data_IF_145141138022
#
_entry.id   IF_145141138022
#
_cell.length_a   1.000
_cell.length_b   1.000
_cell.length_c   1.000
_cell.angle_alpha   90.00
_cell.angle_beta   90.00
_cell.angle_gamma   90.00
#
_symmetry.space_group_name_H-M   'P 1'
#
loop_
_entity.id
_entity.type
_entity.pdbx_description
1 polymer ?
#
# COMPACT_ATOMS: atom_id res chain seq x y z
N UNK A 1 0.03 14.58 -20.84
CA UNK A 1 0.12 15.27 -18.84
C UNK A 1 1.56 14.23 -18.43
N UNK A 2 2.52 15.02 -17.20
CA UNK A 2 3.61 14.59 -16.78
C UNK A 2 3.45 15.15 -15.50
N UNK A 3 3.83 14.10 -14.87
CA UNK A 3 4.55 14.27 -12.57
C UNK A 3 6.05 14.94 -12.96
N UNK A 4 6.11 16.17 -12.25
CA UNK A 4 7.59 16.87 -12.08
C UNK A 4 7.51 17.19 -10.44
N UNK A 5 8.76 17.09 -9.42
CA UNK A 5 8.89 17.11 -8.49
C UNK A 5 8.99 18.97 -8.01
N UNK A 6 8.25 19.27 -7.51
CA UNK A 6 7.76 20.88 -7.24
C UNK A 6 8.78 21.20 -5.49
N UNK A 7 9.60 22.40 -5.65
CA UNK A 7 10.41 22.21 -4.34
C UNK A 7 11.52 23.12 -4.98
N UNK A 8 12.62 23.55 -4.10
CA UNK A 8 13.33 24.90 -4.22
C UNK A 8 14.99 23.97 -4.31
N UNK A 9 15.03 22.72 -3.83
CA UNK A 9 16.10 22.47 -3.44
C UNK A 9 15.90 21.16 -4.98
N UNK A 10 14.79 20.92 -5.44
CA UNK A 10 14.91 20.06 -6.59
C UNK A 10 14.71 20.61 -7.42
N UNK A 11 14.45 22.15 -7.86
CA UNK A 11 14.10 22.81 -8.94
C UNK A 11 15.97 23.81 -8.97
N UNK A 12 16.73 23.75 -7.92
CA UNK A 12 18.14 23.86 -7.54
C UNK A 12 19.11 22.92 -8.09
N UNK A 13 18.73 21.63 -7.39
CA UNK A 13 19.22 20.18 -8.37
C UNK A 13 19.18 19.94 -9.51
N UNK A 14 17.97 20.34 -10.41
CA UNK A 14 17.56 19.81 -11.74
C UNK A 14 18.19 21.11 -12.63
N UNK A 15 18.40 22.39 -11.76
CA UNK A 15 18.89 23.53 -12.87
C UNK A 15 20.74 23.17 -12.54
N UNK A 16 21.30 22.17 -11.56
CA UNK A 16 22.90 22.09 -11.52
C UNK A 16 23.01 21.12 -12.77
N UNK A 17 22.09 19.87 -12.25
CA UNK A 17 22.65 18.72 -13.22
C UNK A 17 22.00 18.80 -14.66
N UNK A 18 21.13 19.89 -15.14
CA UNK A 18 20.53 19.56 -16.33
C UNK A 18 19.50 18.44 -16.45
N UNK A 19 18.96 17.63 -15.52
CA UNK A 19 18.14 16.39 -15.55
C UNK A 19 17.10 16.96 -15.07
N UNK A 20 15.63 17.20 -15.04
CA UNK A 20 14.56 17.16 -14.90
C UNK A 20 13.55 15.50 -14.93
N UNK A 21 13.80 15.43 -13.43
CA UNK A 21 12.91 14.19 -13.65
C UNK A 21 11.40 14.42 -14.23
N UNK A 22 11.02 13.99 -14.98
CA UNK A 22 9.60 14.08 -15.19
C UNK A 22 8.83 12.38 -15.83
N UNK A 23 7.83 11.80 -15.02
CA UNK A 23 6.98 10.78 -15.59
C UNK A 23 5.78 10.97 -16.88
N UNK A 24 5.50 10.75 -17.28
CA UNK A 24 4.62 11.13 -18.16
C UNK A 24 3.84 10.00 -17.57
N UNK A 25 2.10 10.77 -17.68
CA UNK A 25 1.36 9.25 -17.04
C UNK A 25 1.09 8.52 -17.91
N UNK A 26 1.35 8.13 -19.25
CA UNK A 26 1.66 6.57 -19.58
C UNK A 26 2.51 6.15 -19.72
N UNK A 27 3.59 6.40 -18.59
CA UNK A 27 4.81 5.58 -18.43
C UNK A 27 4.56 5.25 -16.69
N UNK A 28 3.18 5.46 -16.34
CA UNK A 28 3.41 5.32 -14.88
C UNK A 28 3.00 3.58 -14.95
N UNK A 29 3.74 2.80 -14.48
CA UNK A 29 3.76 1.02 -14.00
C UNK A 29 3.18 0.57 -12.94
N UNK A 30 2.80 1.71 -12.02
CA UNK A 30 2.49 1.13 -10.39
C UNK A 30 2.16 2.29 -9.79
N UNK A 31 0.82 2.20 -9.02
CA UNK A 31 0.59 3.55 -8.32
C UNK A 31 0.07 2.68 -6.71
N UNK A 32 0.41 2.76 -5.70
CA UNK A 32 0.41 2.24 -4.50
C UNK A 32 -0.16 3.58 -3.11
N UNK A 33 -1.31 3.08 -2.66
CA UNK A 33 -1.74 3.96 -1.49
C UNK A 33 -1.88 3.05 -0.21
N UNK A 34 -0.93 4.02 0.65
CA UNK A 34 -0.59 3.43 1.85
C UNK A 34 -1.74 4.70 3.09
N UNK A 35 -2.11 3.83 3.88
CA UNK A 35 -3.20 4.85 4.86
C UNK A 35 -2.23 5.29 5.89
N UNK A 36 -1.94 6.43 6.84
CA UNK A 36 -1.28 6.57 7.56
C UNK A 36 -1.86 7.28 8.87
N UNK A 37 -1.83 6.51 10.03
CA UNK A 37 -2.61 7.48 11.28
C UNK A 37 -1.91 8.23 11.63
N UNK A 38 -2.70 9.62 12.02
CA UNK A 38 -2.36 10.73 12.31
C UNK A 38 -2.93 11.19 13.86
N UNK A 39 -2.40 11.51 14.53
CA UNK A 39 -3.22 11.99 15.86
C UNK A 39 -3.14 13.76 15.67
N UNK A 40 -3.98 14.10 16.41
CA UNK A 40 -4.19 15.55 16.25
C UNK A 40 -4.00 15.99 17.73
N UNK A 41 -3.83 16.88 18.17
CA UNK A 41 -3.59 17.58 19.67
C UNK A 41 -5.45 17.55 19.81
N UNK A 42 -5.55 16.29 21.29
CA UNK A 42 -6.55 16.15 22.01
C UNK A 42 -6.93 14.86 21.61
N UNK A 43 -6.15 13.78 21.04
CA UNK A 43 -6.09 12.73 21.22
C UNK A 43 -7.23 11.86 19.79
N UNK A 44 -7.91 12.99 18.74
CA UNK A 44 -8.35 12.71 17.59
C UNK A 44 -7.91 11.39 17.12
N UNK A 45 -7.91 10.46 16.62
CA UNK A 45 -7.06 9.99 15.07
C UNK A 45 -7.95 10.07 13.97
N UNK A 46 -6.97 10.73 12.82
CA UNK A 46 -7.68 10.64 11.69
C UNK A 46 -6.35 10.22 10.53
N UNK A 47 -7.07 9.73 9.54
CA UNK A 47 -6.22 9.10 8.53
C UNK A 47 -5.77 9.88 7.77
N UNK A 48 -4.53 9.99 7.35
CA UNK A 48 -3.66 10.21 5.79
C UNK A 48 -3.42 9.50 4.79
N UNK A 49 -3.60 9.95 3.50
CA UNK A 49 -3.12 8.97 2.34
C UNK A 49 -1.38 8.83 2.07
N UNK A 50 -0.96 8.49 1.75
CA UNK A 50 0.33 8.59 1.23
C UNK A 50 0.38 7.91 -0.06
N UNK A 51 0.70 8.51 -1.10
CA UNK A 51 -0.06 7.52 -2.62
C UNK A 51 2.00 8.14 -3.17
N UNK A 52 2.56 6.51 -3.68
CA UNK A 52 3.18 6.62 -4.37
C UNK A 52 2.97 5.76 -5.49
N UNK A 53 3.87 6.76 -6.75
CA UNK A 53 3.70 6.43 -8.35
C UNK A 53 4.90 5.87 -8.78
N UNK A 54 5.14 4.98 -9.10
CA UNK A 54 5.97 4.05 -9.94
C UNK A 54 6.31 4.57 -11.18
N UNK A 55 7.28 4.50 -12.01
CA UNK A 55 8.00 4.37 -13.52
C UNK A 55 8.93 4.66 -13.93
N UNK A 56 9.15 3.85 -15.27
CA UNK A 56 10.96 3.93 -15.56
C UNK A 56 11.52 4.36 -14.50
N UNK A 57 11.73 3.80 -13.54
CA UNK A 57 12.70 3.52 -12.60
C UNK A 57 12.58 4.91 -11.58
N UNK A 58 11.74 5.80 -11.71
CA UNK A 58 11.51 7.13 -10.83
C UNK A 58 10.37 6.63 -9.87
N UNK A 59 10.17 7.36 -8.93
CA UNK A 59 9.61 6.95 -7.89
C UNK A 59 9.16 8.24 -7.14
N UNK A 60 7.49 8.55 -7.32
CA UNK A 60 7.25 9.61 -6.67
C UNK A 60 6.25 9.48 -6.07
N UNK A 61 6.24 10.23 -4.39
CA UNK A 61 5.09 10.03 -3.50
C UNK A 61 4.96 11.38 -2.64
N UNK A 62 3.57 10.83 -2.64
CA UNK A 62 2.28 12.82 -2.18
C UNK A 62 2.04 12.25 -1.45
N UNK A 63 2.72 13.07 0.16
CA UNK A 63 1.34 12.81 1.64
C UNK A 63 0.26 13.54 1.37
N UNK A 64 -1.37 13.09 2.02
CA UNK A 64 -1.94 14.12 1.96
C UNK A 64 -2.22 14.98 2.89
N UNK A 65 -2.70 16.17 2.55
CA UNK A 65 -2.68 16.89 3.57
C UNK A 65 -3.54 18.47 3.36
N UNK A 66 -4.74 17.75 2.15
CA UNK A 66 -5.60 18.76 2.36
C UNK A 66 -6.39 18.71 0.81
N UNK A 67 -7.23 19.92 0.20
CA UNK A 67 -7.70 20.36 -1.37
C UNK A 67 -6.62 19.62 -1.95
N UNK A 68 -5.52 20.26 -1.58
CA UNK A 68 -4.46 19.88 -3.04
C UNK A 68 -3.94 18.35 -3.72
N UNK A 69 -4.43 17.22 -2.65
CA UNK A 69 -3.68 16.28 -2.92
C UNK A 69 -5.18 15.72 -3.21
N UNK A 70 -6.51 16.05 -2.96
CA UNK A 70 -8.06 15.22 -3.13
C UNK A 70 -7.72 15.85 -4.90
N UNK A 71 -7.40 17.22 -4.95
CA UNK A 71 -7.74 17.45 -6.68
C UNK A 71 -6.25 16.87 -7.26
N UNK A 72 -5.51 16.49 -7.05
CA UNK A 72 -4.52 15.74 -7.99
C UNK A 72 -4.99 14.58 -8.14
N UNK A 73 -5.54 13.64 -7.19
CA UNK A 73 -5.86 12.19 -7.22
C UNK A 73 -6.82 12.24 -8.02
N UNK A 74 -7.72 13.41 -8.15
CA UNK A 74 -9.49 13.59 -9.39
C UNK A 74 -8.52 13.93 -10.75
N UNK A 75 -7.10 14.51 -10.40
CA UNK A 75 -7.05 14.90 -11.87
C UNK A 75 -5.94 13.05 -12.35
N UNK A 76 -5.71 12.69 -11.36
CA UNK A 76 -4.40 11.58 -12.09
C UNK A 76 -5.09 10.73 -12.08
N UNK A 77 -5.83 9.70 -11.28
CA UNK A 77 -5.97 8.48 -11.13
C UNK A 77 -6.90 8.29 -12.11
N UNK A 78 -7.77 8.99 -12.47
CA UNK A 78 -9.41 8.43 -13.53
C UNK A 78 -8.83 8.23 -14.88
N UNK A 79 -7.65 8.30 -15.29
CA UNK A 79 -7.16 8.16 -16.60
C UNK A 79 -6.47 7.06 -16.35
N UNK A 80 -6.01 6.53 -15.62
CA UNK A 80 -5.25 5.32 -14.98
C UNK A 80 -6.09 3.89 -14.98
N UNK A 81 -5.26 3.05 -15.91
CA UNK A 81 -6.38 1.30 -15.55
C UNK A 81 -6.01 0.60 -14.20
N UNK A 82 -7.02 0.09 -14.03
CA UNK A 82 -6.86 -0.87 -12.81
C UNK A 82 -6.14 -1.49 -12.50
N UNK A 83 -5.32 -2.11 -13.69
CA UNK A 83 -4.26 -2.76 -13.49
C UNK A 83 -2.71 -2.38 -12.74
N UNK A 84 -2.51 -1.44 -12.60
CA UNK A 84 -1.65 -0.17 -12.35
C UNK A 84 -1.74 0.12 -10.89
N UNK A 85 -3.09 0.26 -10.58
CA UNK A 85 -3.53 0.43 -9.27
C UNK A 85 -3.59 -0.27 -8.35
N UNK A 86 -3.37 -0.19 -6.70
CA UNK A 86 -3.50 -1.15 -5.75
C UNK A 86 -5.29 -0.73 -5.53
N UNK A 87 -5.94 -1.29 -4.42
CA UNK A 87 -7.33 -1.68 -4.15
C UNK A 87 -7.26 -0.38 -3.23
N UNK A 88 -6.70 0.09 -2.83
CA UNK A 88 -6.69 1.67 -2.02
C UNK A 88 -6.82 2.60 -3.44
N UNK A 89 -5.86 2.77 -4.09
CA UNK A 89 -6.14 3.71 -5.02
C UNK A 89 -7.05 3.66 -6.00
N UNK A 90 -7.65 2.25 -6.58
CA UNK A 90 -9.01 2.09 -7.13
C UNK A 90 -10.12 2.88 -6.06
N UNK A 91 -10.56 2.49 -4.93
CA UNK A 91 -10.96 2.80 -3.92
C UNK A 91 -11.09 4.44 -3.91
N UNK A 92 -9.95 5.37 -3.61
CA UNK A 92 -9.65 6.47 -3.94
C UNK A 92 -10.27 7.21 -5.17
N UNK A 93 -9.83 6.83 -6.42
CA UNK A 93 -10.45 7.07 -7.95
C UNK A 93 -11.69 7.34 -7.81
N UNK A 94 -12.83 6.18 -6.98
CA UNK A 94 -14.37 5.63 -7.30
C UNK A 94 -15.32 6.54 -5.91
N UNK A 95 -14.40 6.74 -4.83
CA UNK A 95 -15.09 7.44 -3.84
C UNK A 95 -14.62 8.33 -2.57
N UNK A 96 -13.69 8.99 -3.65
CA UNK A 96 -12.91 10.12 -3.29
C UNK A 96 -14.13 11.36 -3.16
N UNK A 97 -14.91 12.18 -1.98
CA UNK A 97 -15.17 13.23 -1.86
C UNK A 97 -15.28 14.18 -0.82
N UNK A 98 -15.49 15.19 -0.67
CA UNK A 98 -15.41 16.10 0.10
C UNK A 98 -15.68 15.41 1.85
N UNK A 99 -14.67 15.26 3.03
CA UNK A 99 -15.07 14.77 3.80
C UNK A 99 -16.20 15.35 4.82
N UNK A 100 -16.92 16.82 4.54
CA UNK A 100 -17.44 17.61 5.07
C UNK A 100 -19.49 17.11 4.37
N UNK A 101 -19.07 16.64 2.65
CA UNK A 101 -20.32 16.11 2.21
C UNK A 101 -20.72 14.65 2.98
N UNK A 102 -19.54 13.89 3.00
CA UNK A 102 -19.75 12.15 4.03
C UNK A 102 -20.35 12.71 5.19
N UNK A 103 -19.43 13.46 5.97
CA UNK A 103 -20.15 13.54 8.00
C UNK A 103 -21.68 13.94 7.55
N UNK A 104 -21.72 14.83 6.34
CA UNK A 104 -23.55 15.27 6.13
C UNK A 104 -24.30 14.22 6.18
N UNK A 105 -23.88 13.27 4.78
CA UNK A 105 -24.75 12.28 4.66
C UNK A 105 -24.71 11.11 5.81
N UNK A 106 -23.63 11.09 6.64
CA UNK A 106 -23.55 10.03 7.53
C UNK A 106 -24.42 10.63 8.95
N UNK A 107 -24.73 11.81 9.29
CA UNK A 107 -25.82 12.53 9.84
C UNK A 107 -27.16 12.62 9.98
N UNK A 108 -27.49 12.07 8.38
CA UNK A 108 -28.77 12.38 7.79
C UNK A 108 -29.33 10.78 7.94
N UNK A 109 -27.94 9.76 7.82
CA UNK A 109 -28.41 8.14 8.38
C UNK A 109 -28.01 8.05 9.59
N UNK A 110 -28.28 8.76 10.40
CA UNK A 110 -28.15 8.45 11.90
C UNK A 110 -27.00 7.98 12.25
N UNK A 111 -26.16 7.86 11.87
CA UNK A 111 -24.81 7.25 11.93
C UNK A 111 -23.58 7.86 13.18
N UNK A 112 -24.04 7.33 14.62
CA UNK A 112 -23.31 6.98 15.19
C UNK A 112 -21.86 7.79 15.35
N UNK A 113 -21.49 8.98 16.32
CA UNK A 113 -20.07 9.35 16.37
C UNK A 113 -19.29 8.00 16.48
N UNK A 114 -18.14 8.49 15.64
CA UNK A 114 -16.92 7.80 15.77
C UNK A 114 -16.41 7.51 17.29
N UNK A 115 -16.33 8.20 18.37
CA UNK A 115 -15.94 7.83 19.76
C UNK A 115 -17.53 7.09 20.20
N UNK A 116 -18.60 7.11 20.35
CA UNK A 116 -19.22 6.42 20.90
C UNK A 116 -18.96 4.71 19.93
N UNK A 117 -19.28 4.76 18.68
CA UNK A 117 -18.82 3.71 18.12
C UNK A 117 -17.37 2.42 18.19
N UNK A 118 -16.42 3.40 18.96
CA UNK A 118 -15.21 2.75 19.11
C UNK A 118 -15.15 1.70 20.39
N UNK A 119 -16.54 2.17 21.34
CA UNK A 119 -16.82 2.35 22.82
C UNK A 119 -17.18 1.04 22.32
N UNK A 120 -18.34 0.63 21.55
CA UNK A 120 -18.96 -0.55 20.92
C UNK A 120 -18.40 -1.77 20.34
N UNK A 121 -17.34 -1.42 19.65
CA UNK A 121 -16.65 -2.52 18.88
C UNK A 121 -16.06 -3.36 19.57
N UNK A 122 -15.48 -3.81 20.77
CA UNK A 122 -15.59 -4.85 21.26
C UNK A 122 -16.92 -5.74 21.94
N UNK A 123 -17.56 -5.17 21.60
CA UNK A 123 -19.42 -6.32 22.08
C UNK A 123 -19.69 -6.61 20.53
N UNK A 124 -19.95 -8.06 20.63
CA UNK A 124 -20.49 -9.03 19.65
C UNK A 124 -22.07 -8.75 19.59
N UNK A 125 -22.37 -7.64 18.50
CA UNK A 125 -23.81 -7.30 18.22
C UNK A 125 -23.85 -8.26 16.95
N UNK A 126 -24.69 -10.04 17.22
CA UNK A 126 -25.28 -10.83 16.77
C UNK A 126 -25.68 -9.80 15.24
N UNK A 127 -25.85 -9.92 14.24
CA UNK A 127 -26.64 -9.52 12.60
C UNK A 127 -28.09 -10.46 12.60
N UNK A 128 -29.10 -9.57 13.03
CA UNK A 128 -30.27 -10.41 12.68
C UNK A 128 -30.30 -10.70 11.27
N UNK A 129 -30.81 -12.36 11.22
CA UNK A 129 -30.81 -13.21 9.97
C UNK A 129 -31.97 -12.54 9.06
N UNK A 130 -31.90 -12.04 7.91
CA UNK A 130 -33.13 -11.52 7.06
C UNK A 130 -34.38 -13.36 6.61
N UNK A 131 -35.18 -12.96 6.98
CA UNK A 131 -36.00 -14.38 6.59
C UNK A 131 -36.61 -14.58 5.43
N UNK A 132 -35.97 -13.28 4.24
CA UNK A 132 -35.95 -13.63 2.64
C UNK A 132 -35.15 -12.87 2.36
N UNK A 133 -34.82 -13.41 0.45
CA UNK A 133 -33.74 -12.36 -0.05
C UNK A 133 -34.73 -10.83 0.16
N UNK A 134 -33.72 -9.76 0.22
CA UNK A 134 -33.95 -8.20 -0.20
C UNK A 134 -34.87 -8.24 -1.78
N UNK A 135 -35.99 -7.19 -1.57
CA UNK A 135 -36.42 -6.88 -2.72
C UNK A 135 -35.43 -5.87 -3.77
N UNK A 136 -36.13 -5.21 -4.38
CA UNK A 136 -35.38 -4.36 -5.18
C UNK A 136 -35.28 -2.96 -4.64
N UNK A 137 -35.96 -2.43 -3.51
CA UNK A 137 -36.07 -1.45 -2.61
C UNK A 137 -34.34 -1.39 -1.72
N UNK A 138 -35.02 -2.37 -1.03
CA UNK A 138 -33.48 -2.93 -0.02
C UNK A 138 -32.32 -2.74 -0.71
N UNK A 139 -32.10 -3.50 -1.66
CA UNK A 139 -30.89 -4.09 -2.80
C UNK A 139 -30.46 -2.64 -2.73
N UNK A 140 -31.62 -1.32 -3.26
CA UNK A 140 -30.86 -0.10 -3.12
C UNK A 140 -30.36 0.91 -2.21
N UNK A 141 -31.58 0.13 -1.44
CA UNK A 141 -31.11 0.93 0.16
C UNK A 141 -29.57 0.27 0.85
N UNK A 142 -29.33 -1.27 0.62
CA UNK A 142 -28.10 -1.59 0.82
C UNK A 142 -26.80 -1.48 -0.31
N UNK A 143 -27.04 -1.20 -1.56
CA UNK A 143 -26.27 -0.12 -2.51
C UNK A 143 -25.53 1.43 -1.89
N UNK A 144 -26.60 1.98 -1.67
CA UNK A 144 -26.63 3.13 -1.17
C UNK A 144 -25.22 3.70 0.43
N UNK A 145 -26.00 2.02 1.16
CA UNK A 145 -25.41 2.13 2.57
C UNK A 145 -24.00 1.73 2.00
N UNK A 146 -23.71 0.86 1.40
CA UNK A 146 -22.58 0.58 0.78
C UNK A 146 -21.51 1.60 0.39
N UNK A 147 -22.51 2.07 -0.54
CA UNK A 147 -21.78 3.41 -1.41
C UNK A 147 -20.75 4.46 0.01
N UNK A 148 -21.85 4.66 0.98
CA UNK A 148 -21.72 5.74 2.14
C UNK A 148 -20.79 5.14 2.98
N UNK A 149 -20.46 3.58 3.31
CA UNK A 149 -19.21 3.09 4.06
C UNK A 149 -18.23 3.24 3.18
N UNK A 150 -18.04 2.87 1.46
CA UNK A 150 -16.98 3.15 1.24
C UNK A 150 -16.01 5.27 0.96
N UNK A 151 -17.12 5.95 0.75
CA UNK A 151 -17.08 7.16 0.97
C UNK A 151 -16.41 7.78 2.50
N UNK A 152 -16.89 6.99 3.37
CA UNK A 152 -16.33 7.16 4.98
C UNK A 152 -15.39 6.30 5.60
N UNK A 153 -15.06 5.46 4.96
CA UNK A 153 -13.81 4.66 4.90
C UNK A 153 -12.81 5.48 4.02
N UNK A 154 -12.57 6.02 2.89
CA UNK A 154 -11.83 6.88 2.36
C UNK A 154 -11.86 8.10 2.98
N UNK A 155 -12.86 8.89 2.98
CA UNK A 155 -12.93 10.00 3.90
C UNK A 155 -11.79 9.66 5.70
N UNK A 156 -11.42 8.52 6.05
CA UNK A 156 -10.58 8.26 7.33
C UNK A 156 -11.86 7.94 8.59
N UNK A 157 -13.61 8.18 8.27
CA UNK A 157 -14.05 7.42 8.92
C UNK A 157 -14.55 6.21 9.45
N UNK A 158 -13.31 5.49 9.70
CA UNK A 158 -13.26 3.71 9.71
C UNK A 158 -14.67 3.51 10.60
N UNK A 159 -14.30 3.75 12.03
CA UNK A 159 -16.18 3.40 12.72
C UNK A 159 -17.23 3.28 11.94
N UNK A 160 -17.41 5.00 11.76
CA UNK A 160 -18.90 5.15 10.68
C UNK A 160 -18.84 4.07 9.31
N UNK A 161 -17.61 3.77 9.13
CA UNK A 161 -17.89 3.23 7.76
C UNK A 161 -18.10 1.73 8.08
N UNK A 162 -17.77 1.27 8.87
CA UNK A 162 -17.94 0.20 9.38
C UNK A 162 -19.66 -0.14 9.93
N UNK A 163 -20.11 0.61 10.53
CA UNK A 163 -21.19 0.16 11.01
C UNK A 163 -22.54 0.75 9.46
N UNK A 164 -21.87 1.32 8.51
CA UNK A 164 -23.12 1.37 7.38
C UNK A 164 -22.72 0.46 6.36
N UNK A 165 -21.48 -0.38 6.34
CA UNK A 165 -21.45 -1.95 6.13
C UNK A 165 -22.28 -2.73 7.11
N UNK A 166 -22.39 -2.42 8.45
CA UNK A 166 -23.12 -3.37 9.11
C UNK A 166 -24.47 -3.59 8.69
N UNK A 167 -24.87 -2.42 8.86
CA UNK A 167 -26.32 -2.03 8.45
C UNK A 167 -26.69 -2.40 6.82
N UNK A 168 -25.83 -2.34 6.08
CA UNK A 168 -25.90 -2.65 4.46
C UNK A 168 -26.02 -4.42 4.81
N UNK A 169 -25.13 -5.26 5.58
CA UNK A 169 -25.25 -6.63 5.83
C UNK A 169 -26.74 -6.89 6.68
N UNK A 170 -27.27 -6.15 7.11
CA UNK A 170 -28.59 -6.80 7.63
C UNK A 170 -29.68 -6.65 6.55
N UNK A 171 -29.37 -5.86 5.81
CA UNK A 171 -30.31 -6.12 4.22
C UNK A 171 -30.39 -7.14 3.42
N UNK A 172 -28.90 -7.48 3.12
CA UNK A 172 -28.16 -8.35 2.34
C UNK A 172 -26.79 -9.01 3.12
N UNK A 173 -26.89 -10.21 3.64
CA UNK A 173 -26.00 -10.56 4.59
C UNK A 173 -25.07 -11.68 4.16
N UNK A 174 -25.24 -11.83 2.92
CA UNK A 174 -24.69 -12.92 1.36
C UNK A 174 -23.77 -11.97 0.50
N UNK A 175 -23.80 -10.89 0.44
CA UNK A 175 -23.20 -10.28 -0.27
C UNK A 175 -21.71 -10.19 -0.62
N UNK A 176 -21.29 -10.41 -1.44
CA UNK A 176 -19.38 -10.11 -1.13
C UNK A 176 -18.81 -9.16 -1.01
N UNK A 177 -19.72 -8.33 -2.21
CA UNK A 177 -19.43 -6.92 -2.01
C UNK A 177 -19.31 -5.76 -0.57
N UNK A 178 -20.45 -6.47 0.16
CA UNK A 178 -20.73 -5.54 1.05
C UNK A 178 -19.67 -6.27 2.04
N UNK A 179 -19.54 -7.95 2.24
CA UNK A 179 -18.48 -8.30 3.30
C UNK A 179 -17.07 -7.96 2.82
N UNK A 180 -16.56 -7.35 1.61
CA UNK A 180 -15.71 -6.80 0.77
C UNK A 180 -15.43 -5.56 2.00
N UNK A 181 -16.29 -5.12 1.80
CA UNK A 181 -15.77 -3.41 2.28
C UNK A 181 -16.10 -3.18 3.66
N UNK A 182 -16.65 -4.23 4.49
CA UNK A 182 -16.66 -4.18 5.82
C UNK A 182 -15.36 -5.22 5.97
N UNK A 183 -14.66 -6.08 5.83
CA UNK A 183 -13.28 -6.53 5.65
C UNK A 183 -12.10 -5.67 5.24
N UNK A 184 -12.34 -4.88 4.62
CA UNK A 184 -11.43 -4.02 3.96
C UNK A 184 -11.42 -2.46 5.35
N UNK A 185 -12.43 -2.84 6.00
CA UNK A 185 -12.49 -1.26 7.10
C UNK A 185 -11.74 -2.07 8.13
N UNK A 186 -11.99 -3.30 8.36
CA UNK A 186 -11.71 -3.84 9.88
C UNK A 186 -10.34 -3.88 9.38
N UNK A 187 -9.72 -4.18 8.38
CA UNK A 187 -8.59 -4.78 7.92
C UNK A 187 -7.78 -3.43 8.32
N UNK A 188 -8.13 -2.31 7.73
CA UNK A 188 -7.64 -0.61 8.01
C UNK A 188 -7.26 -0.10 9.21
N UNK A 189 -8.35 -0.65 10.64
CA UNK A 189 -8.31 -0.45 11.74
C UNK A 189 -7.41 -1.14 12.43
N UNK A 190 -7.41 -2.28 12.20
CA UNK A 190 -6.40 -3.16 12.84
C UNK A 190 -5.05 -2.98 12.46
N UNK A 191 -4.77 -2.77 11.17
CA UNK A 191 -3.41 -2.29 10.71
C UNK A 191 -2.92 -1.19 11.45
N UNK A 192 -3.79 -0.16 11.90
CA UNK A 192 -3.23 1.35 12.39
C UNK A 192 -3.44 1.43 14.04
N UNK A 193 -3.91 0.28 14.18
CA UNK A 193 -4.48 -0.02 15.65
C UNK A 193 -3.62 -1.04 16.01
N UNK A 194 -2.46 -1.87 15.39
CA UNK A 194 -2.25 -3.20 16.00
C UNK A 194 -2.89 -4.51 16.33
N UNK A 195 -4.12 -4.00 16.51
CA UNK A 195 -5.34 -5.19 16.47
C UNK A 195 -5.44 -6.65 15.89
N UNK A 196 -5.10 -7.55 16.87
CA UNK A 196 -4.95 -8.77 15.78
C UNK A 196 -6.04 -9.57 16.22
N UNK A 197 -7.59 -9.27 17.07
CA UNK A 197 -8.71 -9.53 16.98
C UNK A 197 -9.75 -9.28 15.66
N UNK A 198 -9.25 -7.62 15.61
CA UNK A 198 -9.80 -6.85 14.34
C UNK A 198 -8.99 -7.32 13.40
N UNK A 199 -7.85 -7.58 12.98
CA UNK A 199 -7.11 -8.34 12.09
C UNK A 199 -7.86 -9.62 11.79
N UNK A 200 -7.87 -10.75 12.74
CA UNK A 200 -8.87 -12.04 12.26
C UNK A 200 -10.33 -11.94 11.91
N UNK A 201 -10.91 -10.90 12.46
CA UNK A 201 -12.08 -10.67 12.02
C UNK A 201 -12.30 -10.15 10.74
N UNK A 202 -11.32 -9.12 10.70
CA UNK A 202 -11.52 -9.27 8.79
C UNK A 202 -10.94 -10.29 8.21
N UNK A 203 -10.33 -10.97 8.15
CA UNK A 203 -9.68 -12.32 7.77
C UNK A 203 -11.28 -13.37 7.68
N UNK A 204 -12.04 -13.55 8.35
CA UNK A 204 -13.58 -14.04 8.71
C UNK A 204 -14.14 -13.46 7.99
N UNK A 205 -14.36 -12.17 7.98
CA UNK A 205 -15.07 -11.19 6.77
C UNK A 205 -14.91 -11.58 5.15
N UNK A 206 -13.62 -11.53 5.12
CA UNK A 206 -13.03 -12.21 3.28
C UNK A 206 -13.16 -13.58 3.58
N UNK A 207 -13.29 -14.64 4.34
CA UNK A 207 -13.64 -15.82 3.93
C UNK A 207 -15.02 -16.33 3.76
N UNK A 208 -15.86 -15.22 4.55
CA UNK A 208 -17.04 -14.99 4.44
C UNK A 208 -17.49 -14.83 2.31
N UNK A 209 -17.15 -13.77 2.24
CA UNK A 209 -17.24 -13.18 1.13
C UNK A 209 -16.85 -13.83 -0.09
N UNK A 210 -15.81 -14.87 -0.14
CA UNK A 210 -15.07 -15.76 -0.87
C UNK A 210 -16.19 -16.98 -1.11
N UNK A 211 -17.50 -17.14 -0.20
CA UNK A 211 -18.19 -18.30 -0.35
C UNK A 211 -19.27 -18.15 -1.10
N UNK A 212 -19.24 -16.50 -1.31
CA UNK A 212 -20.52 -16.43 -2.70
C UNK A 212 -20.38 -16.78 -3.92
N UNK A 213 -20.96 -17.72 -4.04
CA UNK A 213 -21.08 -18.64 -6.01
C UNK A 213 -21.07 -17.10 -7.02
N UNK A 214 -21.85 -15.99 -6.61
CA UNK A 214 -21.81 -14.97 -7.65
C UNK A 214 -21.28 -14.07 -7.71
N UNK A 215 -19.77 -14.09 -6.72
CA UNK A 215 -18.51 -13.20 -6.73
C UNK A 215 -18.38 -12.81 -8.08
N UNK A 216 -17.79 -11.38 -8.51
CA UNK A 216 -17.61 -11.02 -9.55
C UNK A 216 -15.75 -11.36 -9.67
N UNK A 217 -15.19 -11.84 -10.47
CA UNK A 217 -13.99 -12.40 -10.76
C UNK A 217 -13.41 -10.67 -10.46
N UNK A 218 -13.42 -9.49 -10.24
CA UNK A 218 -12.33 -8.41 -9.93
C UNK A 218 -12.45 -7.78 -8.27
N UNK A 219 -14.19 -8.43 -7.87
CA UNK A 219 -13.73 -8.73 -6.67
C UNK A 219 -13.64 -9.88 -5.57
N UNK A 220 -13.11 -10.89 -6.36
CA UNK A 220 -12.64 -12.11 -6.05
C UNK A 220 -11.22 -11.70 -6.06
N UNK A 221 -10.56 -11.21 -6.90
CA UNK A 221 -9.11 -10.37 -6.91
C UNK A 221 -8.47 -9.45 -6.09
N UNK A 222 -9.43 -8.81 -5.53
CA UNK A 222 -9.25 -7.66 -4.83
C UNK A 222 -9.54 -8.01 -3.20
N UNK A 223 -10.12 -9.26 -3.32
CA UNK A 223 -10.02 -10.14 -1.76
C UNK A 223 -9.00 -10.79 -1.44
N UNK A 224 -8.26 -11.64 -2.93
CA UNK A 224 -6.61 -12.06 -3.17
C UNK A 224 -5.99 -11.06 -2.76
N UNK A 225 -5.39 -10.16 -2.68
CA UNK A 225 -4.58 -9.10 -2.60
C UNK A 225 -5.08 -8.55 -1.36
N UNK A 226 -5.76 -8.35 -0.65
CA UNK A 226 -6.03 -7.93 0.89
C UNK A 226 -5.76 -8.96 1.61
N UNK A 227 -6.38 -10.18 1.20
CA UNK A 227 -5.71 -11.62 2.35
C UNK A 227 -4.30 -11.57 2.17
N UNK A 228 -3.53 -11.48 0.58
CA UNK A 228 -2.24 -11.42 0.46
C UNK A 228 -1.94 -10.15 1.75
N UNK A 229 -1.96 -9.48 1.48
CA UNK A 229 -1.81 -7.75 2.69
C UNK A 229 -1.60 -8.29 3.94
N UNK A 230 -2.88 -9.06 4.72
CA UNK A 230 -2.87 -9.54 5.90
C UNK A 230 -2.01 -10.46 6.51
N UNK A 231 -1.03 -11.20 5.43
CA UNK A 231 -0.47 -12.14 5.65
C UNK A 231 -1.07 -13.40 5.98
N UNK A 232 -2.20 -13.84 4.85
CA UNK A 232 -3.01 -15.05 4.76
C UNK A 232 -2.69 -15.61 3.18
N UNK A 233 -1.59 -15.88 2.74
CA UNK A 233 -1.30 -16.43 1.61
C UNK A 233 -1.73 -17.35 1.02
N UNK A 234 -2.11 -18.64 1.55
CA UNK A 234 -2.71 -19.66 1.41
C UNK A 234 -3.83 -19.24 0.84
N UNK A 235 -4.45 -18.18 1.28
CA UNK A 235 -6.04 -18.21 0.96
C UNK A 235 -6.04 -16.88 -0.25
N UNK A 236 -5.24 -16.45 0.10
CA UNK A 236 -4.61 -15.66 -1.66
C UNK A 236 -4.72 -16.09 -2.24
N UNK A 237 -4.15 -17.62 -2.42
CA UNK A 237 -3.28 -18.41 -3.61
C UNK A 237 -4.76 -19.25 -4.11
N UNK A 238 -5.65 -19.15 -2.94
CA UNK A 238 -7.37 -19.79 -3.50
C UNK A 238 -7.62 -18.85 -4.12
N UNK A 239 -7.94 -17.61 -3.95
CA UNK A 239 -9.00 -16.86 -4.30
C UNK A 239 -8.69 -16.39 -5.88
N UNK A 240 -7.26 -16.38 -6.11
CA UNK A 240 -6.56 -16.03 -7.14
C UNK A 240 -6.07 -17.20 -8.52
N UNK A 241 -6.46 -18.67 -7.91
CA UNK A 241 -6.32 -19.52 -8.65
C UNK A 241 -7.83 -19.53 -9.21
N UNK A 242 -8.79 -19.36 -8.14
CA UNK A 242 -10.43 -19.17 -8.58
C UNK A 242 -10.66 -18.32 -9.96
N UNK A 243 -9.89 -17.07 -9.57
CA UNK A 243 -10.14 -15.94 -10.63
C UNK A 243 -9.78 -16.47 -12.02
N UNK A 244 -8.46 -17.35 -12.01
CA UNK A 244 -7.92 -18.16 -13.30
C UNK A 244 -8.86 -19.44 -13.74
N UNK A 245 -9.63 -20.01 -13.04
CA UNK A 245 -10.30 -21.46 -13.03
C UNK A 245 -11.85 -20.78 -13.62
N UNK A 246 -12.65 -19.78 -12.90
CA UNK A 246 -13.54 -19.65 -13.07
C UNK A 246 -13.89 -18.47 -14.09
N UNK A 247 -13.22 -17.50 -14.11
CA UNK A 247 -12.90 -15.92 -15.49
C UNK A 247 -12.18 -16.27 -16.03
N UNK A 248 -11.20 -17.30 -16.25
CA UNK A 248 -10.42 -17.25 -17.64
C UNK A 248 -9.21 -16.38 -16.70
N UNK A 249 -8.93 -15.63 -15.68
CA UNK A 249 -7.83 -14.93 -15.44
C UNK A 249 -7.87 -13.86 -15.26
N UNK A 250 -7.05 -12.83 -14.97
CA UNK A 250 -6.79 -11.32 -15.06
C UNK A 250 -5.71 -11.23 -14.18
N UNK A 251 -5.09 -9.91 -14.47
CA UNK A 251 -3.56 -9.11 -14.23
C UNK A 251 -3.91 -9.69 -12.89
N UNK A 252 -4.22 -8.66 -12.12
CA UNK A 252 -4.06 -8.72 -10.57
C UNK A 252 -4.19 -10.21 -9.73
N UNK A 253 -4.87 -10.93 -10.18
CA UNK A 253 -4.55 -12.40 -9.68
C UNK A 253 -3.28 -12.85 -10.46
N UNK A 254 -2.83 -12.97 -11.99
CA UNK A 254 -1.95 -13.52 -12.08
C UNK A 254 -0.52 -12.88 -11.62
N UNK A 255 -0.35 -11.66 -11.15
CA UNK A 255 0.35 -10.91 -10.19
C UNK A 255 0.61 -11.37 -9.29
N UNK A 256 -0.91 -11.47 -8.16
CA UNK A 256 -0.80 -11.94 -6.76
C UNK A 256 -0.21 -13.59 -6.74
N UNK A 257 -0.81 -13.82 -7.54
CA UNK A 257 0.70 -15.68 -7.98
C UNK A 257 1.74 -15.87 -8.09
N UNK A 258 2.49 -14.57 -8.95
CA UNK A 258 3.60 -14.55 -8.99
C UNK A 258 4.43 -13.81 -7.62
N UNK A 259 3.64 -12.89 -6.68
CA UNK A 259 4.01 -12.49 -5.56
C UNK A 259 4.29 -13.44 -4.56
N UNK A 260 3.19 -14.07 -4.70
CA UNK A 260 2.91 -15.38 -3.60
C UNK A 260 3.98 -16.85 -4.27
N UNK A 261 4.77 -16.84 -5.42
CA UNK A 261 5.78 -17.78 -5.77
C UNK A 261 6.79 -17.46 -5.20
N UNK A 262 7.08 -15.88 -5.49
CA UNK A 262 7.92 -15.12 -4.97
C UNK A 262 7.95 -15.45 -3.49
N UNK A 263 7.49 -15.22 -2.65
CA UNK A 263 7.86 -15.62 -1.43
C UNK A 263 7.61 -16.82 -1.02
N UNK A 264 7.82 -17.56 -1.94
CA UNK A 264 7.49 -19.14 -1.50
C UNK A 264 8.95 -19.43 -2.76
N UNK A 265 10.04 -18.77 -3.15
CA UNK A 265 10.98 -18.87 -3.15
C UNK A 265 11.20 -19.55 -4.60
N UNK A 266 10.03 -19.74 -5.11
CA UNK A 266 9.63 -20.60 -6.36
C UNK A 266 9.84 -19.95 -8.00
N UNK A 267 11.52 -19.50 -7.98
CA UNK A 267 11.46 -18.81 -9.47
C UNK A 267 10.82 -19.51 -10.81
N UNK A 268 10.74 -20.76 -11.19
CA UNK A 268 10.05 -21.21 -12.28
C UNK A 268 8.57 -20.68 -12.27
N UNK A 269 7.88 -20.44 -11.38
CA UNK A 269 6.18 -20.37 -10.61
C UNK A 269 6.52 -18.90 -11.15
N UNK A 270 7.25 -18.00 -10.32
CA UNK A 270 7.00 -16.19 -10.47
C UNK A 270 7.51 -16.06 -12.21
N UNK A 271 8.32 -17.01 -13.01
CA UNK A 271 8.44 -16.63 -14.10
C UNK A 271 7.00 -16.40 -14.90
N UNK A 272 6.33 -18.04 -14.95
CA UNK A 272 5.20 -18.36 -15.27
C UNK A 272 3.94 -17.29 -15.26
N UNK A 273 3.72 -16.85 -13.55
CA UNK A 273 2.81 -16.50 -13.72
C UNK A 273 2.78 -14.36 -13.88
N UNK A 274 3.93 -14.21 -14.47
CA UNK A 274 4.56 -12.92 -14.70
C UNK A 274 4.12 -12.67 -15.94
N UNK A 275 4.74 -13.50 -16.72
CA UNK A 275 3.76 -14.12 -18.13
C UNK A 275 2.95 -14.10 -18.45
N UNK A 276 1.79 -14.83 -17.57
CA UNK A 276 0.81 -14.63 -17.68
C UNK A 276 0.03 -13.19 -17.00
N UNK A 277 0.75 -12.23 -16.06
CA UNK A 277 0.39 -11.17 -16.07
C UNK A 277 0.54 -9.95 -17.23
N UNK A 278 1.80 -10.35 -18.35
CA UNK A 278 2.10 -9.51 -19.33
C UNK A 278 1.11 -9.80 -20.76
N UNK A 279 0.52 -10.81 -20.14
CA UNK A 279 -0.90 -11.04 -21.55
C UNK A 279 -2.43 -10.33 -21.27
N UNK A 280 -2.23 -10.18 -19.48
CA UNK A 280 -3.73 -9.99 -19.14
C UNK A 280 -2.78 -8.07 -19.55
N UNK A 281 -2.12 -7.40 -19.68
CA UNK A 281 -1.27 -5.99 -19.47
C UNK A 281 -2.02 -5.12 -19.97
N UNK A 282 -3.04 -4.40 -20.22
CA UNK A 282 -3.84 -3.36 -21.14
C UNK A 282 -3.10 -2.10 -21.33
N UNK A 283 -2.00 -1.62 -20.13
CA UNK A 283 -1.19 -0.60 -21.08
C UNK A 283 0.37 -1.27 -21.21
N UNK A 284 1.06 -0.22 -21.90
CA UNK A 284 2.35 -0.33 -22.53
C UNK A 284 3.21 0.03 -21.00
N UNK A 285 3.10 0.61 -20.63
CA UNK A 285 3.64 0.25 -19.47
C UNK A 285 3.98 -1.13 -18.33
N UNK A 286 2.73 -1.12 -18.08
CA UNK A 286 2.29 -2.39 -17.38
C UNK A 286 3.06 -3.81 -18.04
N UNK A 287 3.14 -3.90 -19.71
CA UNK A 287 3.73 -4.69 -20.66
C UNK A 287 5.38 -4.49 -19.83
N UNK A 288 5.69 -3.47 -20.38
CA UNK A 288 7.18 -3.10 -20.18
C UNK A 288 7.40 -4.04 -18.90
N UNK A 289 6.96 -2.87 -17.47
CA UNK A 289 7.59 -3.53 -16.52
C UNK A 289 7.06 -5.06 -16.29
N UNK A 290 5.85 -6.38 -16.53
CA UNK A 290 5.59 -7.02 -16.07
C UNK A 290 6.97 -8.24 -16.84
N UNK A 291 7.40 -7.65 -18.63
CA UNK A 291 8.23 -8.20 -18.85
C UNK A 291 9.77 -8.21 -18.82
N UNK A 292 9.97 -6.87 -18.29
CA UNK A 292 10.88 -6.51 -17.48
C UNK A 292 11.25 -7.69 -16.14
N UNK A 293 10.19 -7.76 -15.36
CA UNK A 293 9.97 -9.00 -14.32
C UNK A 293 10.40 -9.98 -14.51
N UNK A 294 9.96 -10.65 -15.67
CA UNK A 294 10.01 -12.53 -16.66
C UNK A 294 11.74 -12.02 -16.84
N UNK A 295 11.88 -11.04 -17.47
CA UNK A 295 13.46 -11.20 -18.06
C UNK A 295 14.51 -11.06 -16.53
N UNK A 296 14.48 -10.14 -15.79
CA UNK A 296 14.79 -10.66 -14.59
C UNK A 296 14.69 -11.95 -13.74
N UNK A 297 13.89 -12.34 -13.79
CA UNK A 297 13.83 -13.98 -12.83
C UNK A 297 13.75 -14.96 -14.19
N UNK A 298 13.92 -14.74 -14.71
CA UNK A 298 14.47 -16.16 -15.75
C UNK A 298 16.31 -15.90 -15.89
N UNK A 299 16.86 -14.51 -15.92
CA UNK A 299 18.35 -14.21 -15.37
C UNK A 299 18.46 -15.21 -14.15
N UNK A 300 17.70 -14.82 -13.04
CA UNK A 300 18.22 -15.72 -12.08
C UNK A 300 17.89 -16.53 -11.77
N UNK A 301 17.06 -17.29 -12.71
CA UNK A 301 16.86 -18.83 -12.67
C UNK A 301 17.88 -19.59 -13.64
N UNK A 302 18.34 -18.66 -14.48
CA UNK A 302 19.24 -19.56 -15.10
C UNK A 302 20.64 -19.40 -15.44
N UNK A 303 21.27 -18.54 -14.37
CA UNK A 303 22.46 -18.37 -14.06
C UNK A 303 22.59 -18.06 -12.17
N UNK A 304 23.51 -18.95 -11.78
CA UNK A 304 23.47 -19.16 -10.18
C UNK A 304 24.52 -18.08 -10.12
N UNK A 305 25.86 -17.35 -11.08
CA UNK A 305 26.57 -16.34 -10.73
C UNK A 305 26.01 -14.80 -10.68
N UNK A 306 25.03 -14.38 -11.52
CA UNK A 306 23.65 -13.06 -10.95
C UNK A 306 23.03 -13.36 -10.28
N UNK A 307 22.04 -14.61 -9.75
CA UNK A 307 21.73 -15.24 -8.58
C UNK A 307 22.50 -14.85 -7.32
N UNK A 308 23.78 -15.26 -7.29
CA UNK A 308 24.92 -15.41 -5.89
C UNK A 308 25.15 -13.32 -5.87
N UNK A 309 25.60 -12.50 -6.56
CA UNK A 309 25.37 -11.41 -6.77
C UNK A 309 24.24 -10.80 -6.40
N UNK A 310 22.75 -10.93 -7.09
CA UNK A 310 21.77 -10.38 -6.37
C UNK A 310 21.22 -10.32 -5.04
N UNK A 311 22.14 -11.98 -4.58
CA UNK A 311 21.47 -12.26 -2.94
C UNK A 311 22.81 -11.69 -1.90
N UNK A 312 24.17 -11.82 -2.64
CA UNK A 312 25.29 -10.19 -1.98
C UNK A 312 25.03 -9.07 -2.05
N UNK A 313 23.60 -8.57 -2.48
CA UNK A 313 23.34 -6.81 -3.16
C UNK A 313 22.31 -6.80 -2.01
N UNK A 314 21.44 -7.95 -1.90
CA UNK A 314 20.05 -7.98 -0.63
C UNK A 314 20.55 -7.98 0.25
N UNK A 315 21.67 -8.85 0.59
CA UNK A 315 22.47 -9.14 1.74
C UNK A 315 23.30 -7.34 2.59
N UNK A 316 23.64 -7.29 1.82
CA UNK A 316 24.35 -5.99 1.60
C UNK A 316 23.68 -4.33 1.75
N UNK A 317 22.30 -4.80 1.72
CA UNK A 317 21.17 -3.64 1.34
C UNK A 317 20.56 -3.94 3.02
N UNK A 318 20.57 -5.34 3.65
CA UNK A 318 19.79 -5.47 4.92
C UNK A 318 21.14 -4.52 5.76
N UNK A 319 22.38 -5.08 5.85
CA UNK A 319 23.57 -4.51 6.81
C UNK A 319 23.19 -3.05 6.93
N UNK A 320 23.29 -2.43 5.40
CA UNK A 320 23.20 -0.63 5.25
C UNK A 320 22.30 -0.56 6.20
N UNK A 321 20.95 -1.10 6.36
CA UNK A 321 19.53 -0.88 6.95
C UNK A 321 19.68 -0.94 8.45
N UNK A 322 20.16 -1.90 8.65
CA UNK A 322 20.44 -2.55 10.51
C UNK A 322 21.27 -1.31 11.11
N UNK A 323 22.68 -0.61 10.05
CA UNK A 323 24.25 -0.04 10.73
C UNK A 323 23.37 1.83 10.38
N UNK A 324 22.51 1.90 9.20
CA UNK A 324 21.96 3.37 9.51
C UNK A 324 20.68 3.00 10.72
N UNK A 325 20.07 2.52 11.15
CA UNK A 325 19.24 2.14 12.33
C UNK A 325 20.36 2.73 13.46
N UNK A 326 21.25 2.45 13.97
CA UNK A 326 22.06 1.91 14.96
C UNK A 326 22.77 3.30 14.79
N UNK A 327 23.12 3.66 13.52
CA UNK A 327 23.66 4.83 13.80
C UNK A 327 22.70 6.26 13.97
N UNK A 328 21.90 6.44 13.47
CA UNK A 328 20.88 7.55 14.34
C UNK A 328 20.66 6.88 15.86
N UNK A 329 20.47 6.30 16.21
CA UNK A 329 20.48 5.95 17.53
C UNK A 329 21.45 6.47 18.33
N UNK A 330 22.60 6.17 17.74
CA UNK A 330 24.32 7.03 18.83
C UNK A 330 24.32 8.73 18.17
N UNK A 331 23.55 8.78 17.48
CA UNK A 331 23.40 10.36 16.98
C UNK A 331 22.48 11.06 18.20
N UNK A 332 21.19 10.28 18.64
CA UNK A 332 20.72 10.80 19.76
C UNK A 332 21.13 10.41 20.84
N UNK A 333 22.13 9.41 21.41
CA UNK A 333 22.57 9.53 22.87
C UNK A 333 23.35 10.37 22.69
N UNK A 334 24.22 11.17 21.32
CA UNK A 334 24.91 12.27 21.89
C UNK A 334 24.70 13.47 22.32
N UNK A 335 23.08 13.46 22.37
CA UNK A 335 22.09 14.94 22.36
C UNK A 335 22.32 15.09 24.27
N UNK A 336 22.44 13.76 25.16
CA UNK A 336 22.09 14.55 26.15
C UNK A 336 23.13 14.64 26.97
N UNK A 337 24.72 14.73 26.47
CA UNK A 337 26.04 14.81 26.54
C UNK A 337 26.29 16.36 26.27
N UNK A 338 25.47 16.75 25.04
CA UNK A 338 25.36 18.18 24.48
C UNK A 338 24.67 19.26 25.61
N UNK A 339 23.63 18.44 25.90
CA UNK A 339 22.50 19.55 27.39
C UNK A 339 23.18 19.23 28.65
N UNK A 340 23.71 18.18 28.93
CA UNK A 340 24.83 18.20 30.24
C UNK A 340 25.41 19.40 30.11
N UNK A 341 26.81 19.06 28.74
CA UNK A 341 27.61 19.86 28.83
C UNK A 341 27.14 21.14 28.92
N UNK A 342 26.14 21.92 28.10
CA UNK A 342 25.55 23.74 27.94
C UNK A 342 25.08 23.44 29.42
N UNK A 343 24.64 22.44 30.23
CA UNK A 343 23.85 23.20 32.04
C UNK A 343 24.88 23.25 32.66
N UNK A 344 25.60 22.67 32.57
CA UNK A 344 27.33 22.70 33.20
C UNK A 344 28.29 23.45 33.07
N UNK A 345 27.77 23.94 31.50
CA UNK A 345 29.10 25.12 31.53
C UNK A 345 30.55 24.74 31.07
N UNK A 346 30.87 23.06 30.65
CA UNK A 346 31.69 22.52 30.40
C UNK A 346 31.78 22.36 29.13
N UNK A 347 32.43 22.86 28.55
CA UNK A 347 32.75 22.68 27.01
C UNK A 347 33.22 21.44 26.16
N UNK A 348 34.13 21.03 27.26
CA UNK A 348 34.80 19.40 26.66
C UNK A 348 33.56 18.25 26.82
N UNK A 349 32.38 18.21 27.74
CA UNK A 349 31.81 17.20 27.60
C UNK A 349 30.85 17.68 26.67
N UNK A 350 30.44 18.99 26.17
CA UNK A 350 29.45 19.55 25.16
C UNK A 350 30.20 19.26 23.65
N UNK A 351 31.55 19.02 23.26
CA UNK A 351 32.03 18.68 22.05
C UNK A 351 32.28 17.24 21.97
N UNK A 352 32.79 16.65 22.85
CA UNK A 352 32.34 15.35 23.00
C UNK A 352 30.84 14.61 22.35
N UNK A 353 30.22 15.20 23.25
CA UNK A 353 28.55 15.13 22.32
C UNK A 353 28.52 15.38 20.65
N UNK A 354 28.81 16.36 20.72
CA UNK A 354 29.27 17.32 19.68
C UNK A 354 29.41 16.25 18.10
N UNK A 355 30.99 15.94 18.51
CA UNK A 355 31.39 14.71 17.53
C UNK A 355 30.66 13.80 17.54
N UNK A 356 30.49 12.72 18.81
CA UNK A 356 29.90 11.35 19.07
C UNK A 356 28.38 12.21 17.58
N UNK A 357 27.88 12.72 17.53
CA UNK A 357 26.69 13.47 17.12
C UNK A 357 26.73 13.58 15.22
N UNK A 358 27.97 14.31 15.48
CA UNK A 358 28.66 14.52 14.25
C UNK A 358 28.80 13.10 13.21
N UNK A 359 29.72 12.51 13.60
CA UNK A 359 30.43 11.35 13.63
C UNK A 359 29.47 10.15 12.72
N UNK A 360 28.60 10.25 14.17
CA UNK A 360 27.14 9.33 13.71
C UNK A 360 26.89 9.86 12.78
N UNK A 361 26.39 10.91 12.21
CA UNK A 361 25.04 11.61 11.50
C UNK A 361 26.13 11.53 9.95
N UNK A 362 27.07 11.59 9.79
CA UNK A 362 28.15 11.39 8.66
C UNK A 362 28.03 9.80 8.34
N UNK A 363 28.35 8.94 9.19
CA UNK A 363 27.90 7.38 8.79
C UNK A 363 26.28 7.11 8.69
N UNK A 364 25.90 7.77 9.13
CA UNK A 364 24.00 8.15 8.50
C UNK A 364 23.88 8.38 7.20
N UNK A 365 24.15 9.63 6.87
CA UNK A 365 24.44 10.23 5.35
C UNK A 365 25.19 9.17 4.33
N UNK A 366 26.48 8.86 4.50
CA UNK A 366 27.21 7.78 3.65
C UNK A 366 26.42 6.11 3.85
N UNK A 367 25.85 6.22 4.61
CA UNK A 367 24.65 4.13 4.25
C UNK A 367 23.39 4.93 3.82
N UNK A 368 22.84 6.17 3.64
CA UNK A 368 21.89 6.74 2.46
C UNK A 368 21.99 7.00 1.63
N UNK A 369 23.19 6.79 0.97
CA UNK A 369 24.06 6.96 -0.31
C UNK A 369 24.10 5.57 -0.52
N UNK A 370 24.77 5.12 -0.05
CA UNK A 370 24.73 3.68 -0.07
C UNK A 370 23.75 2.55 -0.75
N UNK A 371 22.57 2.82 0.25
CA UNK A 371 21.21 2.27 0.00
C UNK A 371 20.74 2.87 -1.01
N UNK A 372 20.95 3.86 -1.37
CA UNK A 372 20.59 4.48 -2.92
C UNK A 372 21.07 4.41 -4.05
N UNK A 373 22.24 3.83 -3.94
CA UNK A 373 23.06 3.18 -5.26
C UNK A 373 23.05 1.82 -5.12
N UNK A 374 22.48 0.97 -4.27
CA UNK A 374 22.33 -0.35 -4.28
C UNK A 374 20.50 -0.89 -4.20
N UNK A 375 19.57 0.13 -4.59
CA UNK A 375 18.74 0.02 -4.97
C UNK A 375 17.83 -0.27 -6.12
N UNK A 376 19.12 0.08 -6.90
CA UNK A 376 18.51 -0.52 -8.64
C UNK A 376 19.23 -2.30 -8.33
N UNK A 377 18.56 -3.11 -9.17
CA UNK A 377 19.25 -4.18 -9.55
C UNK A 377 19.97 -4.34 -10.68
N UNK A 378 21.25 -5.16 -10.41
CA UNK A 378 22.58 -5.18 -11.10
C UNK A 378 21.91 -5.46 -12.76
N UNK A 379 22.54 -5.00 -13.69
CA UNK A 379 22.00 -5.21 -15.15
C UNK A 379 22.64 -6.10 -15.10
N UNK A 380 22.29 -7.04 -16.05
CA UNK A 380 22.47 -8.51 -16.54
C UNK A 380 23.68 -7.97 -17.31
N UNK A 381 23.85 -7.00 -18.51
CA UNK A 381 24.77 -6.94 -19.34
C UNK A 381 25.85 -6.70 -18.68
N UNK A 382 25.83 -5.94 -17.19
CA UNK A 382 27.01 -6.06 -16.80
C UNK A 382 27.86 -7.36 -16.31
N UNK A 383 27.07 -8.41 -16.16
CA UNK A 383 27.58 -9.74 -15.94
C UNK A 383 28.03 -10.76 -17.14
N UNK A 384 27.50 -10.21 -17.82
CA UNK A 384 27.67 -11.00 -19.62
C UNK A 384 29.43 -10.58 -20.28
N UNK A 385 29.60 -8.99 -19.92
CA UNK A 385 30.95 -8.82 -20.13
C UNK A 385 32.30 -8.86 -19.76
N UNK A 386 32.07 -9.67 -18.27
CA UNK A 386 33.60 -10.30 -17.68
C UNK A 386 34.11 -11.19 -18.14
N UNK A 387 33.47 -12.32 -18.91
CA UNK A 387 33.21 -13.62 -19.88
C UNK A 387 34.02 -13.68 -21.14
N UNK A 388 34.30 -12.31 -21.60
CA UNK A 388 34.64 -11.66 -23.38
C UNK A 388 35.99 -11.61 -23.23
N UNK A 389 37.04 -11.01 -21.56
CA UNK A 389 38.44 -10.94 -21.98
C UNK A 389 39.00 -11.94 -21.33
#
# INVERSE_FOLDING_TARGET
>A
RSLTRAGILPFLWSRLNGTRRRLKINDIEQVETQALRTMKRGGNVYYRYRTAIRGRGLVFAFASGGDEYRRMIRALLPPLSDNILDNRSIDLRDHLIDPKEVQMKAEFEHIPSAEFLRSEFGKTTSVPRPAAPPNDVERERADYLTGLGNELRISGFLPQAAEAFRRALVIDPKSSRILYGLASCLASIAGTERDLKLKRRAVAAFRLALRDPRIAGETLSRIGESLFQADEPALAERAFRRVQDEFGGNFRAARGLAEIALRDSKLAYVIHHFSAANRFSETPAARRWTRGEVEYFSNLNNDDEYLDLEIGRVEMLESLDGLKRSSLRIALFGFPAIMIGLLVDDTLIANIGWSISAIALLIWTGMNIGVKMLAARIPYDLVETDDVN
#
